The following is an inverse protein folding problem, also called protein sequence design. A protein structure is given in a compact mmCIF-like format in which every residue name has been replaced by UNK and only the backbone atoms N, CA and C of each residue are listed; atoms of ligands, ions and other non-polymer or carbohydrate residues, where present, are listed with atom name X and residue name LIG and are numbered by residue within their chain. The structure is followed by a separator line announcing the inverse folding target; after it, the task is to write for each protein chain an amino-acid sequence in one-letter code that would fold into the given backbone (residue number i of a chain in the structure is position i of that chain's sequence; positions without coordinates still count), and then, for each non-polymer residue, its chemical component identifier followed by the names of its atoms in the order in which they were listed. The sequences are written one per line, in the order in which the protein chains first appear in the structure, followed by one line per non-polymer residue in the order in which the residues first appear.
data_IF_520145236458
#
_entry.id   IF_520145236458
#
_cell.length_a   1.000
_cell.length_b   1.000
_cell.length_c   1.000
_cell.angle_alpha   90.00
_cell.angle_beta   90.00
_cell.angle_gamma   90.00
#
_symmetry.space_group_name_H-M   'P 1'
#
loop_
_entity.id
_entity.type
_entity.pdbx_description
1 polymer ?
#
# COMPACT_ATOMS: atom_id res chain seq x y z
N UNK A 1 -6.08 1.70 -24.65
CA UNK A 1 -4.90 2.10 -22.68
C UNK A 1 -6.07 2.54 -22.08
N UNK A 2 -5.96 1.71 -20.99
CA UNK A 2 -7.42 1.64 -19.90
C UNK A 2 -6.43 2.25 -18.71
N UNK A 3 -7.00 3.13 -18.00
CA UNK A 3 -6.66 3.55 -16.68
C UNK A 3 -7.04 3.27 -15.84
N UNK A 4 -7.25 2.58 -14.37
CA UNK A 4 -7.90 2.26 -13.40
C UNK A 4 -6.99 2.87 -11.90
N UNK A 5 -7.66 3.72 -11.27
CA UNK A 5 -7.24 4.20 -9.99
C UNK A 5 -7.43 3.60 -8.54
N UNK A 6 -6.04 2.83 -8.06
CA UNK A 6 -6.32 2.32 -7.16
C UNK A 6 -6.19 3.03 -5.50
N UNK A 7 -6.65 4.38 -5.95
CA UNK A 7 -6.48 5.38 -4.10
C UNK A 7 -7.73 5.38 -3.55
N UNK A 8 -7.60 4.94 -2.46
CA UNK A 8 -8.73 5.94 -1.66
C UNK A 8 -8.78 6.80 -1.43
N UNK A 9 -10.55 7.49 -1.65
CA UNK A 9 -10.83 9.10 -1.66
C UNK A 9 -10.09 9.44 -0.32
N UNK A 10 -9.68 10.39 0.02
CA UNK A 10 -9.23 11.49 1.32
C UNK A 10 -10.79 12.07 1.22
N UNK A 11 -11.10 12.23 2.33
CA UNK A 11 -12.07 12.94 3.34
C UNK A 11 -12.18 12.91 4.62
N UNK A 12 -12.43 13.92 5.33
CA UNK A 12 -12.62 13.96 6.60
C UNK A 12 -13.09 12.52 7.38
N UNK A 13 -12.85 12.05 8.36
CA UNK A 13 -13.41 10.89 8.84
C UNK A 13 -13.15 9.48 8.47
N UNK A 14 -12.38 9.40 7.19
CA UNK A 14 -12.02 8.05 6.34
C UNK A 14 -10.86 7.79 7.78
N UNK A 15 -11.12 6.29 7.05
CA UNK A 15 -9.98 5.42 8.29
C UNK A 15 -8.76 5.81 8.05
N UNK A 16 -8.12 5.76 9.64
CA UNK A 16 -6.90 5.79 9.80
C UNK A 16 -6.83 4.89 11.14
N UNK A 17 -5.01 4.83 11.27
CA UNK A 17 -4.58 3.72 12.02
C UNK A 17 -4.88 4.53 13.55
N UNK A 18 -4.62 5.47 13.97
CA UNK A 18 -5.20 6.81 14.90
C UNK A 18 -5.48 7.75 14.28
N UNK A 19 -6.01 8.22 16.31
CA UNK A 19 -6.87 9.62 15.84
C UNK A 19 -5.43 11.14 15.54
N UNK A 20 -4.29 10.17 15.90
CA UNK A 20 -3.39 11.40 15.61
C UNK A 20 -3.07 11.51 13.71
N UNK A 21 -3.29 10.31 13.44
CA UNK A 21 -2.82 10.16 12.11
C UNK A 21 -4.11 10.43 11.28
N UNK A 22 -5.37 11.05 11.51
CA UNK A 22 -6.63 11.11 10.80
C UNK A 22 -6.45 12.53 9.83
N UNK A 23 -7.10 12.04 9.11
CA UNK A 23 -6.86 12.83 7.80
C UNK A 23 -8.19 14.08 8.34
N UNK A 24 -7.55 15.50 8.01
CA UNK A 24 -8.47 16.99 7.89
C UNK A 24 -8.26 17.35 7.01
N UNK A 25 -9.53 18.13 6.07
CA UNK A 25 -9.43 18.82 5.42
C UNK A 25 -9.85 20.40 5.75
N UNK A 26 -9.44 21.11 5.75
CA UNK A 26 -9.85 22.59 6.29
C UNK A 26 -10.05 23.51 4.94
N UNK A 27 -11.07 24.06 4.71
CA UNK A 27 -10.99 25.08 3.97
C UNK A 27 -10.19 26.74 4.51
N UNK A 28 -9.35 27.55 3.84
CA UNK A 28 -8.69 28.77 3.89
C UNK A 28 -9.46 29.60 3.18
N UNK A 29 -9.65 29.49 2.13
CA UNK A 29 -9.93 30.49 1.45
C UNK A 29 -11.35 29.95 0.50
N UNK A 30 -12.76 30.85 0.32
CA UNK A 30 -14.09 30.73 -0.56
C UNK A 30 -13.89 31.41 -1.45
N UNK A 31 -14.34 30.40 -2.89
CA UNK A 31 -14.44 31.87 -4.15
C UNK A 31 -15.10 32.70 -3.98
N UNK A 32 -16.26 32.63 -3.17
CA UNK A 32 -17.54 33.77 -3.23
C UNK A 32 -16.93 34.71 -2.30
N UNK A 33 -15.97 34.87 -1.39
CA UNK A 33 -15.67 35.69 -0.39
C UNK A 33 -13.94 36.51 -1.23
N UNK A 34 -13.13 35.18 -1.71
CA UNK A 34 -11.81 35.68 -1.82
C UNK A 34 -11.25 35.52 -3.35
N UNK A 35 -12.17 35.12 -3.89
CA UNK A 35 -12.19 35.01 -5.70
C UNK A 35 -11.28 33.74 -5.96
N UNK A 36 -11.27 32.54 -5.10
CA UNK A 36 -10.33 31.46 -5.21
C UNK A 36 -10.52 30.46 -4.10
N UNK A 37 -10.89 28.84 -4.36
CA UNK A 37 -10.79 28.28 -2.98
C UNK A 37 -9.27 27.91 -2.48
N UNK A 38 -9.13 27.56 -1.68
CA UNK A 38 -7.41 26.63 -0.97
C UNK A 38 -8.51 25.91 0.44
N UNK A 39 -7.69 24.93 0.71
CA UNK A 39 -7.83 24.09 1.67
C UNK A 39 -6.07 23.66 2.41
N UNK A 40 -6.40 23.83 3.32
CA UNK A 40 -5.39 23.07 4.20
C UNK A 40 -5.27 21.77 4.17
N UNK A 41 -4.12 21.06 4.71
CA UNK A 41 -4.58 19.15 4.62
C UNK A 41 -3.73 19.15 5.98
N UNK A 42 -4.24 18.03 6.87
CA UNK A 42 -3.30 17.53 7.16
C UNK A 42 -3.56 15.93 7.51
N UNK A 43 -2.37 14.97 7.71
CA UNK A 43 -2.66 13.78 7.04
C UNK A 43 -0.89 13.41 7.59
N UNK A 44 -1.21 11.71 8.24
CA UNK A 44 0.66 11.58 8.32
C UNK A 44 0.97 10.82 7.28
N UNK A 45 2.16 10.23 6.98
CA UNK A 45 2.71 9.50 6.02
C UNK A 45 2.33 8.44 5.69
N UNK A 46 1.70 7.49 6.39
CA UNK A 46 0.74 6.59 6.25
C UNK A 46 -0.37 6.49 6.36
N UNK A 47 -1.06 7.32 5.75
CA UNK A 47 -3.01 8.51 5.73
C UNK A 47 -3.52 7.23 4.19
N UNK A 48 -4.45 6.77 3.97
CA UNK A 48 -5.08 6.15 3.34
C UNK A 48 -4.32 5.05 2.35
N UNK A 49 -4.13 5.28 1.20
CA UNK A 49 -3.21 4.14 0.07
C UNK A 49 -1.77 5.00 0.55
N UNK A 50 -1.14 3.99 0.54
CA UNK A 50 0.19 5.00 0.48
C UNK A 50 1.24 3.82 0.59
N UNK A 51 2.26 4.21 0.73
CA UNK A 51 3.63 3.15 0.73
C UNK A 51 4.45 3.43 1.82
N UNK A 52 5.41 2.11 2.53
CA UNK A 52 6.32 2.16 3.35
C UNK A 52 7.47 1.99 3.19
N UNK A 53 8.50 2.77 3.28
CA UNK A 53 10.02 2.31 2.59
C UNK A 53 10.88 1.85 4.30
N UNK A 54 11.79 1.39 3.89
CA UNK A 54 12.55 0.71 5.31
C UNK A 54 12.68 1.58 6.57
N UNK A 55 13.12 3.42 6.63
CA UNK A 55 13.02 4.23 7.42
C UNK A 55 11.48 3.82 8.08
N UNK A 56 10.26 3.35 7.64
CA UNK A 56 9.34 2.80 8.74
C UNK A 56 9.67 2.33 10.05
N UNK A 57 10.39 1.32 10.07
CA UNK A 57 10.93 0.44 10.84
C UNK A 57 12.35 0.39 11.10
N UNK A 58 13.31 1.03 10.91
CA UNK A 58 14.52 1.01 10.69
C UNK A 58 15.43 2.17 10.76
N UNK A 59 15.87 2.54 12.23
CA UNK A 59 16.39 4.13 12.51
C UNK A 59 17.17 4.56 10.80
N UNK A 60 18.13 3.52 10.19
CA UNK A 60 19.19 3.76 9.72
C UNK A 60 18.76 2.77 8.31
N UNK A 61 17.27 2.97 8.01
CA UNK A 61 16.73 2.67 6.81
C UNK A 61 16.41 3.26 6.00
N UNK A 62 16.59 2.87 4.32
CA UNK A 62 16.34 3.83 3.78
C UNK A 62 14.98 4.25 3.53
N UNK A 63 15.24 6.01 2.98
CA UNK A 63 14.24 6.74 3.08
C UNK A 63 13.48 7.09 1.60
N UNK A 64 12.52 7.27 1.25
CA UNK A 64 11.50 7.73 0.21
C UNK A 64 12.97 8.13 -0.73
N UNK A 65 13.96 9.02 -0.50
CA UNK A 65 14.62 9.61 -1.39
C UNK A 65 15.58 8.53 -1.50
N UNK A 66 15.98 7.71 -1.46
CA UNK A 66 17.34 6.59 -1.33
C UNK A 66 16.60 5.86 -2.94
N UNK A 67 15.59 5.37 -2.95
CA UNK A 67 14.69 5.40 -4.18
C UNK A 67 14.42 5.53 -5.36
N UNK A 68 15.34 5.13 -6.47
CA UNK A 68 15.17 5.39 -8.12
C UNK A 68 13.80 6.04 -8.23
N UNK A 69 13.47 6.30 -9.03
CA UNK A 69 12.05 6.76 -9.80
C UNK A 69 11.51 5.94 -10.60
N UNK A 70 12.27 5.23 -11.13
CA UNK A 70 12.30 3.79 -12.23
C UNK A 70 11.33 2.93 -11.02
N UNK A 71 11.77 2.92 -9.94
CA UNK A 71 11.03 1.93 -8.99
C UNK A 71 9.81 1.93 -8.33
N UNK A 72 9.32 2.94 -9.10
CA UNK A 72 7.76 3.74 -9.11
C UNK A 72 7.05 3.02 -10.20
N UNK A 73 7.30 2.36 -10.94
CA UNK A 73 6.64 2.09 -11.95
C UNK A 73 7.34 0.57 -12.55
N UNK A 74 6.16 -0.06 -12.74
CA UNK A 74 6.69 -1.88 -12.87
C UNK A 74 5.37 -2.32 -13.35
N UNK A 75 6.15 -3.53 -13.42
CA UNK A 75 4.81 -4.67 -13.92
C UNK A 75 4.51 -5.36 -12.15
N UNK A 76 2.85 -5.32 -12.46
CA UNK A 76 2.24 -5.97 -11.19
C UNK A 76 1.31 -7.21 -11.82
N UNK A 77 1.61 -8.14 -10.55
CA UNK A 77 0.35 -9.27 -10.73
C UNK A 77 -0.32 -9.62 -9.34
N UNK A 78 -1.54 -9.85 -9.60
CA UNK A 78 -2.26 -9.62 -9.03
C UNK A 78 -2.78 -11.35 -8.09
N UNK A 79 -2.40 -11.88 -7.14
CA UNK A 79 -3.22 -12.86 -6.08
C UNK A 79 -4.05 -12.78 -5.53
N UNK A 80 -5.63 -13.58 -6.04
CA UNK A 80 -6.84 -13.51 -5.96
C UNK A 80 -6.96 -14.35 -4.39
N UNK A 81 -6.81 -13.78 -3.04
CA UNK A 81 -6.93 -14.17 -1.87
C UNK A 81 -8.16 -13.59 -1.16
N UNK A 82 -9.28 -13.73 -1.97
CA UNK A 82 -10.28 -13.15 -0.78
C UNK A 82 -10.95 -14.14 -0.25
N UNK A 83 -10.68 -15.72 -0.60
CA UNK A 83 -10.97 -16.48 0.20
C UNK A 83 -10.31 -17.42 1.40
N UNK A 84 -9.11 -16.63 1.33
CA UNK A 84 -8.22 -17.04 2.79
C UNK A 84 -8.30 -15.95 4.09
N UNK A 85 -8.12 -16.91 5.17
CA UNK A 85 -8.10 -16.06 6.14
C UNK A 85 -6.92 -15.98 6.55
N UNK A 86 -5.47 -16.53 6.45
CA UNK A 86 -3.97 -16.07 5.90
C UNK A 86 -3.59 -16.59 4.81
N UNK A 87 -2.47 -16.11 4.69
CA UNK A 87 -1.93 -15.89 3.30
C UNK A 87 -0.48 -16.54 3.56
N UNK A 88 -0.15 -17.85 3.07
CA UNK A 88 0.66 -18.60 3.72
C UNK A 88 1.66 -18.89 2.55
N UNK A 89 3.20 -19.63 2.48
CA UNK A 89 3.86 -20.14 1.85
C UNK A 89 3.33 -20.84 0.61
N UNK A 90 2.40 -21.64 0.84
CA UNK A 90 1.81 -23.07 -0.09
C UNK A 90 0.69 -21.59 -1.18
N UNK A 91 0.18 -20.84 -0.65
CA UNK A 91 -0.56 -20.09 -1.58
C UNK A 91 0.17 -19.37 -2.29
N UNK A 92 2.08 -18.77 -1.96
CA UNK A 92 2.42 -18.21 -2.61
C UNK A 92 3.05 -19.21 -3.96
N UNK A 93 3.80 -20.45 -3.62
CA UNK A 93 4.13 -21.30 -4.25
C UNK A 93 3.95 -22.05 -5.24
N UNK A 94 2.55 -21.72 -5.89
CA UNK A 94 1.26 -21.80 -6.53
C UNK A 94 1.51 -20.99 -7.92
N UNK A 95 1.96 -19.39 -7.41
CA UNK A 95 2.29 -18.60 -8.32
C UNK A 95 3.49 -17.76 -8.11
N UNK A 96 4.36 -18.74 -7.93
CA UNK A 96 5.70 -18.54 -7.98
C UNK A 96 6.82 -18.01 -9.09
N UNK A 97 5.93 -18.28 -10.44
CA UNK A 97 6.75 -18.24 -11.71
C UNK A 97 6.40 -16.67 -11.97
N UNK A 98 5.33 -16.32 -11.67
CA UNK A 98 4.34 -15.03 -12.05
C UNK A 98 4.86 -13.93 -11.22
N UNK A 99 5.42 -14.61 -9.29
CA UNK A 99 5.83 -13.27 -8.55
C UNK A 99 7.85 -13.41 -9.21
N UNK A 100 8.27 -14.19 -9.66
CA UNK A 100 9.58 -14.01 -9.81
C UNK A 100 9.27 -13.34 -11.55
N UNK A 101 8.48 -12.53 -12.32
CA UNK A 101 8.55 -12.32 -13.43
C UNK A 101 7.72 -10.75 -13.21
N UNK A 102 7.71 -10.46 -11.86
CA UNK A 102 6.31 -8.74 -12.00
C UNK A 102 7.31 -8.21 -10.63
N UNK A 103 7.53 -6.95 -10.92
CA UNK A 103 8.10 -5.92 -10.10
C UNK A 103 7.27 -5.72 -9.01
N UNK A 104 5.85 -5.84 -8.96
CA UNK A 104 5.37 -5.73 -7.80
C UNK A 104 3.99 -6.94 -7.19
N UNK A 105 3.75 -7.55 -6.53
CA UNK A 105 2.88 -8.63 -6.05
C UNK A 105 2.06 -7.98 -5.37
N UNK A 106 0.39 -7.90 -5.64
CA UNK A 106 -0.62 -7.60 -5.14
C UNK A 106 -1.46 -8.96 -4.31
N UNK A 107 -2.00 -8.63 -3.34
CA UNK A 107 -2.51 -9.32 -2.64
C UNK A 107 -3.90 -8.83 -2.07
N UNK A 108 -5.03 -9.28 -3.56
CA UNK A 108 -6.69 -9.17 -3.61
C UNK A 108 -7.29 -9.58 -2.38
N UNK A 109 -7.24 -9.18 -1.14
CA UNK A 109 -7.85 -10.27 -0.22
C UNK A 109 -9.75 -9.65 -0.36
N UNK A 110 -10.07 -8.20 -1.30
CA UNK A 110 -11.07 -7.56 -0.59
C UNK A 110 -11.77 -7.20 0.31
N UNK A 111 -10.90 -7.13 1.17
CA UNK A 111 -11.05 -6.45 2.44
C UNK A 111 -11.49 -4.70 2.48
N UNK A 112 -10.71 -3.94 1.34
CA UNK A 112 -11.21 -2.71 0.96
C UNK A 112 -12.75 -2.56 0.73
N UNK A 113 -13.83 -3.63 0.45
CA UNK A 113 -15.31 -3.37 0.72
C UNK A 113 -15.40 -2.84 2.71
N UNK A 114 -14.55 -3.14 3.19
CA UNK A 114 -14.59 -2.64 5.17
C UNK A 114 -14.16 -1.00 5.14
N UNK A 115 -13.43 -0.40 4.03
CA UNK A 115 -12.94 0.36 4.58
C UNK A 115 -14.03 1.55 4.92
N UNK A 116 -13.54 2.32 5.79
CA UNK A 116 -14.26 3.43 6.48
C UNK A 116 -15.26 2.82 7.79
N UNK A 117 -15.10 0.99 8.26
CA UNK A 117 -16.07 0.51 9.40
C UNK A 117 -14.71 -0.13 10.17
N UNK A 118 -15.26 -0.13 11.23
CA UNK A 118 -14.48 -1.09 12.73
C UNK A 118 -14.30 -2.36 12.21
N UNK A 119 -14.81 -3.07 11.24
CA UNK A 119 -14.46 -4.09 10.98
C UNK A 119 -13.13 -4.61 9.88
N UNK A 120 -12.79 -3.60 9.44
CA UNK A 120 -11.66 -2.95 8.70
C UNK A 120 -10.39 -3.39 8.94
N UNK A 121 -10.65 -3.09 10.64
CA UNK A 121 -8.90 -3.57 11.71
C UNK A 121 -9.36 -4.79 12.27
N UNK A 122 -10.39 -5.87 11.80
CA UNK A 122 -10.59 -7.13 12.38
C UNK A 122 -10.66 -7.98 11.46
N UNK A 123 -9.70 -8.78 11.89
CA UNK A 123 -9.00 -10.45 11.36
C UNK A 123 -9.12 -10.58 9.58
N UNK A 124 -8.46 -9.58 9.19
CA UNK A 124 -8.13 -9.43 7.56
C UNK A 124 -7.40 -10.16 7.02
N UNK A 125 -7.35 -11.00 6.09
CA UNK A 125 -6.03 -11.42 5.84
C UNK A 125 -4.43 -10.67 5.75
N UNK A 126 -3.38 -11.81 6.18
CA UNK A 126 -2.20 -11.07 6.70
C UNK A 126 -1.09 -12.63 5.99
N UNK A 127 -0.15 -12.05 5.95
CA UNK A 127 0.97 -12.82 5.00
C UNK A 127 1.44 -13.59 6.24
N UNK A 128 1.86 -14.95 6.28
CA UNK A 128 2.37 -15.38 7.28
C UNK A 128 3.98 -15.00 7.33
N UNK A 129 4.80 -15.42 8.22
CA UNK A 129 6.27 -15.23 8.48
C UNK A 129 7.09 -15.36 7.38
N UNK A 130 6.97 -17.12 7.22
CA UNK A 130 7.35 -17.54 6.38
C UNK A 130 6.94 -16.96 4.60
N UNK A 131 6.06 -16.77 4.20
CA UNK A 131 5.39 -16.04 3.21
C UNK A 131 6.04 -14.73 3.03
N UNK A 132 6.32 -13.93 3.75
CA UNK A 132 6.84 -12.83 4.40
C UNK A 132 8.41 -12.73 3.91
N UNK A 133 9.11 -13.50 4.74
CA UNK A 133 10.73 -14.14 4.65
C UNK A 133 10.32 -14.64 2.95
N UNK A 134 9.53 -15.19 2.14
CA UNK A 134 10.10 -15.55 1.01
C UNK A 134 9.77 -14.60 -0.19
N UNK A 135 8.87 -13.94 0.00
CA UNK A 135 8.84 -12.39 -0.38
C UNK A 135 10.01 -11.58 -0.67
N UNK A 136 10.82 -11.29 0.10
CA UNK A 136 11.36 -10.80 0.84
C UNK A 136 12.62 -10.94 -0.19
N UNK A 137 12.91 -12.21 0.22
CA UNK A 137 14.11 -12.93 -0.89
C UNK A 137 14.41 -12.91 -2.20
N UNK A 138 13.28 -12.44 -2.83
CA UNK A 138 13.04 -12.81 -4.57
C UNK A 138 13.56 -11.03 -4.98
N UNK A 139 14.78 -11.12 -5.29
CA UNK A 139 15.39 -9.92 -6.14
C UNK A 139 14.93 -9.23 -6.85
N UNK A 140 14.07 -9.66 -7.76
CA UNK A 140 13.45 -9.13 -8.91
C UNK A 140 11.75 -8.18 -8.56
N UNK A 141 11.40 -8.55 -7.09
CA UNK A 141 10.36 -8.14 -6.60
C UNK A 141 10.49 -6.57 -5.83
N UNK A 142 10.08 -5.65 -6.29
CA UNK A 142 10.41 -4.40 -6.00
C UNK A 142 9.10 -4.30 -4.62
N UNK A 143 8.46 -4.43 -4.84
CA UNK A 143 7.28 -4.25 -3.71
C UNK A 143 5.94 -5.36 -3.79
N UNK A 144 5.11 -5.05 -2.65
CA UNK A 144 4.58 -5.72 -2.16
C UNK A 144 2.92 -5.02 -1.92
N UNK A 145 1.93 -5.11 -2.67
CA UNK A 145 0.62 -4.57 -2.04
C UNK A 145 -0.87 -5.15 -1.36
N UNK A 146 -1.88 -4.49 -0.67
CA UNK A 146 -2.56 -5.19 -0.31
C UNK A 146 -3.84 -3.92 0.15
N UNK A 147 -4.72 -4.81 -0.02
CA UNK A 147 -6.20 -3.61 0.53
C UNK A 147 -6.54 -3.69 0.99
N UNK A 148 -5.75 -3.74 2.35
CA UNK A 148 -5.95 -4.38 4.05
C UNK A 148 -5.24 -2.69 4.55
N UNK A 149 -5.73 -2.66 5.74
CA UNK A 149 -4.88 -1.71 6.87
C UNK A 149 -3.26 -2.04 6.72
N UNK A 150 -2.81 -3.12 6.78
CA UNK A 150 -1.69 -3.41 6.91
C UNK A 150 -1.17 -4.84 6.60
N UNK A 151 -0.03 -4.98 6.06
CA UNK A 151 0.49 -6.30 6.12
C UNK A 151 0.75 -6.96 6.91
N UNK A 152 0.88 -7.10 8.15
CA UNK A 152 0.83 -7.69 9.31
C UNK A 152 -0.40 -7.41 9.75
N UNK A 153 -1.32 -9.27 10.13
CA UNK A 153 -2.17 -9.05 11.09
C UNK A 153 -2.24 -8.40 12.29
N UNK A 154 -3.45 -7.89 12.49
CA UNK A 154 -3.91 -7.43 13.48
C UNK A 154 -3.21 -7.85 14.89
N UNK A 155 -3.16 -9.29 15.19
CA UNK A 155 -2.59 -9.61 16.09
C UNK A 155 -1.11 -9.62 16.55
N UNK A 156 -0.47 -8.77 15.30
CA UNK A 156 1.38 -9.52 15.35
C UNK A 156 1.84 -7.80 16.19
N UNK A 157 2.24 -8.24 17.42
CA UNK A 157 2.68 -6.67 18.04
C UNK A 157 4.40 -6.18 17.34
N UNK A 158 4.79 -7.44 16.71
CA UNK A 158 6.50 -7.59 16.63
C UNK A 158 6.51 -7.14 14.91
N UNK A 159 5.42 -6.74 14.41
CA UNK A 159 5.23 -6.47 12.97
C UNK A 159 6.09 -6.99 12.11
N UNK A 160 6.18 -8.45 12.23
CA UNK A 160 7.27 -9.72 11.46
C UNK A 160 7.24 -9.54 10.05
N UNK A 161 6.34 -8.70 9.31
CA UNK A 161 5.84 -8.90 7.68
C UNK A 161 6.69 -7.49 7.58
N UNK A 162 6.62 -6.76 8.06
CA UNK A 162 6.93 -5.07 7.90
C UNK A 162 8.44 -5.34 7.85
N UNK A 163 9.27 -5.73 9.19
CA UNK A 163 10.91 -6.29 9.20
C UNK A 163 10.75 -7.03 8.44
N UNK A 164 10.58 -8.27 7.60
CA UNK A 164 10.82 -9.21 6.87
C UNK A 164 11.51 -8.34 5.18
N UNK A 165 10.04 -7.66 4.87
CA UNK A 165 9.84 -6.97 3.52
C UNK A 165 10.83 -5.49 3.75
N UNK A 166 10.72 -4.95 4.47
CA UNK A 166 11.46 -3.68 4.37
C UNK A 166 13.34 -3.92 4.62
N UNK A 167 13.69 -4.92 5.61
CA UNK A 167 14.56 -5.77 5.61
C UNK A 167 15.53 -5.45 4.33
N UNK A 168 14.65 -5.92 3.37
CA UNK A 168 15.12 -6.49 2.18
C UNK A 168 14.99 -5.42 1.43
N UNK A 169 14.84 -3.89 1.74
CA UNK A 169 14.54 -2.68 0.84
C UNK A 169 13.51 -2.76 0.04
N UNK A 170 12.42 -3.51 0.24
CA UNK A 170 10.89 -3.79 -0.77
C UNK A 170 10.18 -2.79 -0.02
N UNK A 171 9.41 -2.27 -1.45
CA UNK A 171 8.02 -1.20 -0.96
C UNK A 171 6.99 -2.20 -0.33
N UNK A 172 6.10 -1.82 0.65
CA UNK A 172 5.46 -2.34 0.93
C UNK A 172 4.11 -1.03 0.42
N UNK A 173 2.58 -1.44 0.48
CA UNK A 173 1.83 -0.87 -0.53
C UNK A 173 0.23 -1.27 -0.25
N UNK A 174 -0.31 -0.01 1.05
CA UNK A 174 -1.45 -0.66 1.51
C UNK A 174 -2.83 0.25 1.40
N UNK A 175 -3.72 0.27 2.05
CA UNK A 175 -5.29 0.22 1.61
C UNK A 175 -5.30 0.48 0.30
N UNK A 176 -4.90 -0.33 -0.77
CA UNK A 176 -5.73 -0.21 -2.03
C UNK A 176 -7.00 0.06 -2.16
N UNK A 177 -7.70 0.19 -3.46
CA UNK A 177 -8.93 -0.38 -3.57
C UNK A 177 -9.12 -0.09 -5.27
N UNK A 178 -10.50 -0.60 -5.92
CA UNK A 178 -10.62 -0.98 -7.13
C UNK A 178 -9.90 -2.01 -7.65
N UNK A 179 -9.39 -3.01 -6.80
CA UNK A 179 -8.76 -4.72 -7.27
C UNK A 179 -9.64 -5.36 -8.28
N UNK A 180 -11.07 -4.89 -7.96
CA UNK A 180 -12.36 -5.73 -8.80
C UNK A 180 -12.30 -5.71 -10.08
N UNK A 181 -11.92 -4.14 -10.67
CA UNK A 181 -11.68 -4.02 -12.22
C UNK A 181 -10.54 -4.70 -12.87
N UNK A 182 -9.62 -5.54 -12.25
CA UNK A 182 -8.32 -5.62 -12.84
C UNK A 182 -8.11 -7.35 -13.19
N UNK A 183 -7.71 -7.47 -14.38
CA UNK A 183 -7.02 -8.79 -14.41
C UNK A 183 -5.65 -8.96 -13.79
N UNK A 184 -5.20 -10.19 -13.76
CA UNK A 184 -3.92 -10.66 -12.96
C UNK A 184 -2.92 -9.46 -13.44
N UNK A 185 -2.80 -9.18 -14.51
CA UNK A 185 -1.37 -8.65 -15.14
C UNK A 185 -1.66 -7.43 -15.34
N UNK A 186 -0.68 -6.02 -14.77
CA UNK A 186 -1.32 -4.99 -15.40
C UNK A 186 0.14 -3.79 -15.29
N UNK A 187 0.24 -2.80 -15.68
CA UNK A 187 1.93 -1.93 -15.79
C UNK A 187 0.66 -1.14 -14.29
N UNK A 188 1.92 -1.23 -12.80
CA UNK A 188 1.39 -0.30 -12.08
C UNK A 188 2.16 1.21 -12.26
N UNK A 189 1.52 2.38 -11.73
CA UNK A 189 2.38 3.50 -11.17
C UNK A 189 2.07 3.98 -9.83
N UNK A 190 3.28 4.20 -9.10
CA UNK A 190 3.46 4.70 -7.97
C UNK A 190 3.65 6.00 -8.06
N UNK A 191 2.90 6.93 -7.35
CA UNK A 191 3.35 8.73 -7.21
C UNK A 191 3.20 8.58 -5.84
N UNK A 192 4.15 8.22 -4.98
CA UNK A 192 3.99 9.02 -3.50
C UNK A 192 4.23 10.63 -3.60
N UNK A 193 4.06 11.04 -2.49
CA UNK A 193 4.56 12.44 -1.90
C UNK A 193 6.11 12.43 -2.01
N UNK A 194 6.63 13.58 -2.31
CA UNK A 194 7.88 13.15 -2.24
C UNK A 194 8.13 14.02 -0.95
N UNK A 195 8.44 13.36 -0.40
CA UNK A 195 9.04 13.95 1.47
C UNK A 195 10.10 13.83 1.68
N UNK A 196 11.12 14.70 2.15
CA UNK A 196 12.52 14.80 2.20
C UNK A 196 12.51 13.74 3.20
N UNK A 197 13.45 12.82 3.31
CA UNK A 197 13.48 11.83 4.32
C UNK A 197 12.49 10.86 5.06
N UNK A 198 11.52 10.61 3.95
CA UNK A 198 10.42 10.03 4.27
C UNK A 198 10.49 8.90 4.70
N UNK A 199 9.79 8.06 5.45
CA UNK A 199 9.66 6.81 6.30
C UNK A 199 8.53 6.01 5.37
N UNK A 200 7.61 6.45 4.47
CA UNK A 200 6.39 6.66 3.53
C UNK A 200 5.81 7.45 2.85
N UNK A 201 5.15 7.37 2.51
CA UNK A 201 4.30 8.69 1.58
C UNK A 201 2.92 8.10 1.39
N UNK A 202 1.74 9.01 1.39
CA UNK A 202 0.77 8.81 0.41
C UNK A 202 0.66 9.10 -0.58
N UNK A 203 -0.17 8.24 -1.48
CA UNK A 203 0.50 7.96 -2.73
C UNK A 203 -0.71 7.99 -3.60
N UNK A 204 -1.14 8.85 -4.61
CA UNK A 204 -1.52 8.25 -5.90
C UNK A 204 -1.21 6.82 -6.52
N UNK A 205 -2.16 6.05 -6.71
CA UNK A 205 -1.32 4.70 -7.31
C UNK A 205 -2.72 4.41 -8.51
N UNK A 206 -2.05 4.02 -9.59
CA UNK A 206 -2.58 3.78 -11.39
C UNK A 206 -2.16 2.11 -11.39
N UNK A 207 -3.63 1.83 -12.26
CA UNK A 207 -2.99 0.50 -13.06
C UNK A 207 -3.76 0.67 -14.15
N UNK A 208 -2.71 0.28 -15.57
CA UNK A 208 -2.64 0.54 -16.76
C UNK A 208 -2.71 -0.73 -17.47
N UNK A 209 -3.87 -1.17 -18.16
CA UNK A 209 -4.08 -1.96 -19.08
C UNK A 209 -3.84 -1.85 -20.69
N UNK A 210 -2.44 -1.86 -21.28
CA UNK A 210 -2.39 -1.85 -22.84
C UNK A 210 -2.88 -2.40 -23.85
#
# INVERSE_FOLDING_TARGET
MEVYDLTQTYKNGMTSYSEEESFKKENLYNVKVDGYNVSSLYLSTHTGTHIDVPKHIFEDGYTLDDFDTKEFIGNAYIIDCRHLSVIDLEVLEKYKDNILNCDYLILKTGWERYFNSEKYFLDYPALTCEASNFLGNIKSLTGIGTDCISIDSEKSEELYNHKNLLSKNKIIIENLCNLDVLDNSFEIIIAPLKIAEGDGAPTRLYAIKR
#
